data_IF_521867691427
#
_entry.id   IF_521867691427
#
_cell.length_a   1.000
_cell.length_b   1.000
_cell.length_c   1.000
_cell.angle_alpha   90.00
_cell.angle_beta   90.00
_cell.angle_gamma   90.00
#
_symmetry.space_group_name_H-M   'P 1'
#
loop_
_entity.id
_entity.type
_entity.pdbx_description
1 polymer ?
#
# COMPACT_ATOMS: atom_id res chain seq x y z
N UNK A 1 -69.45 -3.61 -15.28
CA UNK A 1 -68.66 -4.15 -14.17
C UNK A 1 -67.47 -4.70 -14.64
N UNK A 2 -67.65 -5.70 -16.03
CA UNK A 2 -65.95 -6.30 -16.62
C UNK A 2 -65.37 -5.73 -17.18
N UNK A 3 -65.56 -4.51 -17.43
CA UNK A 3 -64.68 -3.29 -18.36
C UNK A 3 -63.52 -3.29 -17.31
N UNK A 4 -64.28 -2.32 -16.39
CA UNK A 4 -63.25 -2.01 -15.32
C UNK A 4 -62.34 -2.81 -14.47
N UNK A 5 -62.90 -3.72 -14.19
CA UNK A 5 -62.01 -5.56 -13.44
C UNK A 5 -60.64 -5.91 -14.81
N UNK A 6 -61.13 -5.64 -15.99
CA UNK A 6 -60.06 -6.07 -17.13
C UNK A 6 -58.84 -4.84 -17.14
N UNK A 7 -59.29 -3.21 -17.42
CA UNK A 7 -58.36 -2.51 -16.90
C UNK A 7 -57.60 -2.40 -15.83
N UNK A 8 -58.48 -2.87 -15.16
CA UNK A 8 -57.59 -3.07 -13.57
C UNK A 8 -56.73 -3.74 -13.45
N UNK A 9 -56.71 -5.49 -13.97
CA UNK A 9 -55.70 -6.37 -14.23
C UNK A 9 -54.45 -6.29 -15.61
N UNK A 10 -55.17 -5.04 -16.45
CA UNK A 10 -53.81 -4.85 -17.47
C UNK A 10 -52.54 -3.79 -16.49
N UNK A 11 -53.19 -2.63 -15.96
CA UNK A 11 -52.64 -2.13 -15.28
C UNK A 11 -51.89 -2.76 -14.04
N UNK A 12 -52.01 -4.06 -13.20
CA UNK A 12 -51.67 -4.76 -12.59
C UNK A 12 -50.66 -5.39 -13.18
N UNK A 13 -50.92 -6.21 -14.07
CA UNK A 13 -50.18 -7.15 -14.97
C UNK A 13 -48.72 -5.96 -15.71
N UNK A 14 -48.94 -4.90 -15.86
CA UNK A 14 -48.14 -3.55 -16.28
C UNK A 14 -47.01 -3.35 -15.16
N UNK A 15 -47.67 -2.85 -13.77
CA UNK A 15 -46.85 -2.82 -12.94
C UNK A 15 -45.83 -3.81 -12.00
N UNK A 16 -46.46 -4.99 -12.52
CA UNK A 16 -45.67 -5.97 -12.36
C UNK A 16 -44.17 -6.40 -13.13
N UNK A 17 -44.65 -6.07 -14.33
CA UNK A 17 -43.32 -6.49 -15.39
C UNK A 17 -42.55 -4.84 -14.95
N UNK A 18 -42.73 -3.96 -14.62
CA UNK A 18 -42.10 -3.15 -14.51
C UNK A 18 -41.09 -3.24 -13.04
N UNK A 19 -41.38 -4.01 -12.04
CA UNK A 19 -40.94 -3.94 -10.41
C UNK A 19 -40.10 -5.25 -11.27
N UNK A 20 -40.27 -6.44 -12.55
CA UNK A 20 -39.90 -7.57 -12.86
C UNK A 20 -38.40 -6.81 -13.46
N UNK A 21 -38.14 -5.55 -14.64
CA UNK A 21 -37.26 -5.42 -14.66
C UNK A 21 -36.61 -3.88 -13.73
N UNK A 22 -36.83 -3.32 -12.96
CA UNK A 22 -36.45 -2.56 -11.65
C UNK A 22 -35.77 -3.60 -11.15
N UNK A 23 -35.17 -5.00 -11.36
CA UNK A 23 -34.38 -5.94 -10.72
C UNK A 23 -33.00 -5.66 -11.91
N UNK A 24 -32.37 -4.45 -12.02
CA UNK A 24 -30.98 -4.33 -12.69
C UNK A 24 -30.57 -5.12 -11.75
N UNK A 25 -29.89 -5.91 -11.38
CA UNK A 25 -28.58 -6.17 -11.17
C UNK A 25 -27.73 -5.60 -11.56
N UNK A 26 -27.12 -4.89 -10.97
CA UNK A 26 -25.69 -4.32 -11.13
C UNK A 26 -24.82 -5.60 -11.07
N UNK A 27 -24.79 -6.86 -11.83
CA UNK A 27 -23.83 -7.73 -11.76
C UNK A 27 -22.30 -7.40 -11.96
N UNK A 28 -22.21 -6.30 -10.93
CA UNK A 28 -20.63 -6.41 -10.47
C UNK A 28 -20.26 -7.78 -10.67
N UNK A 29 -19.76 -8.28 -11.59
CA UNK A 29 -18.46 -9.85 -11.52
C UNK A 29 -18.01 -9.39 -10.31
N UNK A 30 -18.45 -10.17 -9.44
CA UNK A 30 -17.52 -10.06 -8.40
C UNK A 30 -17.21 -11.73 -8.60
N UNK A 31 -16.17 -11.48 -10.09
CA UNK A 31 -14.85 -12.12 -9.81
C UNK A 31 -13.87 -11.53 -8.40
N UNK A 32 -14.82 -12.33 -7.25
CA UNK A 32 -13.81 -12.92 -6.59
C UNK A 32 -12.64 -13.72 -7.06
N UNK A 33 -11.89 -13.20 -7.90
CA UNK A 33 -10.19 -13.80 -7.88
C UNK A 33 -10.04 -13.69 -6.19
N UNK A 34 -10.69 -14.98 -5.67
CA UNK A 34 -9.66 -15.59 -5.13
C UNK A 34 -8.55 -15.95 -5.47
N UNK A 35 -7.39 -15.02 -4.92
CA UNK A 35 -5.77 -14.82 -6.01
C UNK A 35 -5.86 -15.15 -4.76
N UNK A 36 -5.16 -16.45 -4.80
CA UNK A 36 -4.51 -17.10 -3.18
C UNK A 36 -3.06 -17.08 -3.84
N UNK A 37 -2.61 -16.31 -3.00
CA UNK A 37 -1.18 -15.30 -3.24
C UNK A 37 -0.53 -17.05 -2.60
N UNK A 38 -0.08 -17.60 -3.97
CA UNK A 38 0.68 -18.96 -3.97
C UNK A 38 2.22 -18.45 -4.00
N UNK A 39 2.89 -16.95 -3.31
CA UNK A 39 3.96 -16.85 -3.38
C UNK A 39 4.48 -16.05 -2.17
N UNK A 40 5.49 -16.29 -1.76
CA UNK A 40 6.17 -15.44 -0.72
C UNK A 40 6.93 -14.19 -0.97
N UNK A 41 5.75 -13.37 -1.40
CA UNK A 41 6.47 -12.63 -2.29
C UNK A 41 6.43 -11.17 -1.40
N UNK A 42 5.88 -11.19 0.12
CA UNK A 42 5.52 -10.63 1.10
C UNK A 42 6.74 -10.12 1.82
N UNK A 43 7.46 -11.37 1.68
CA UNK A 43 9.08 -11.04 2.20
C UNK A 43 10.07 -10.23 1.43
N UNK A 44 9.52 -9.56 0.54
CA UNK A 44 10.30 -8.44 -0.38
C UNK A 44 9.69 -6.85 0.66
N UNK A 45 8.36 -7.06 1.23
CA UNK A 45 7.97 -5.97 1.57
C UNK A 45 8.32 -5.15 2.56
N UNK A 46 9.07 -4.04 3.24
CA UNK A 46 9.51 -3.86 4.12
C UNK A 46 8.12 -2.59 5.39
N UNK A 47 8.41 -2.72 6.24
CA UNK A 47 7.67 -1.87 7.43
C UNK A 47 8.90 -0.80 7.48
N UNK A 48 8.43 0.19 7.13
CA UNK A 48 9.51 1.37 7.49
C UNK A 48 8.83 1.92 9.35
N UNK A 49 9.07 2.30 10.05
CA UNK A 49 9.11 3.28 11.12
C UNK A 49 9.88 3.93 11.61
N UNK A 50 9.40 4.72 12.84
CA UNK A 50 9.80 5.54 13.57
C UNK A 50 10.91 5.31 14.84
N UNK A 51 11.52 5.70 15.10
CA UNK A 51 12.82 4.53 16.37
C UNK A 51 11.93 4.10 17.34
N UNK A 52 10.68 4.67 18.08
CA UNK A 52 10.15 4.19 19.42
C UNK A 52 8.57 4.05 18.72
N UNK A 53 7.98 3.02 19.55
CA UNK A 53 6.67 2.29 19.17
C UNK A 53 5.92 3.88 19.98
N UNK A 54 4.49 4.26 19.75
CA UNK A 54 3.70 5.30 20.40
C UNK A 54 3.12 4.66 21.84
N UNK A 55 2.41 3.39 21.74
CA UNK A 55 1.84 3.23 22.42
C UNK A 55 2.07 1.41 22.68
N UNK A 56 2.23 0.36 21.20
CA UNK A 56 2.08 -1.09 21.02
C UNK A 56 2.85 -1.03 19.87
N UNK A 57 3.37 -2.36 19.55
CA UNK A 57 4.29 -2.58 18.70
C UNK A 57 3.63 -2.37 17.12
N UNK A 58 4.97 -1.52 16.64
CA UNK A 58 3.75 -1.56 15.02
C UNK A 58 2.99 -0.17 15.04
N UNK A 59 2.71 0.19 15.73
CA UNK A 59 1.95 1.26 15.70
C UNK A 59 2.61 2.74 15.42
N UNK A 60 3.58 2.64 15.19
CA UNK A 60 4.46 3.64 14.71
C UNK A 60 5.37 2.99 13.45
N UNK A 61 4.73 2.41 12.42
CA UNK A 61 5.07 2.19 10.80
C UNK A 61 4.31 3.38 10.66
N UNK A 62 4.54 4.15 9.15
CA UNK A 62 4.17 5.15 8.52
C UNK A 62 4.52 4.88 7.31
N UNK A 63 4.96 3.63 6.53
CA UNK A 63 5.62 3.68 5.08
C UNK A 63 6.15 2.12 4.91
N UNK A 64 5.35 2.14 3.58
CA UNK A 64 6.34 0.56 2.92
C UNK A 64 7.57 0.89 1.97
N UNK A 65 8.12 -0.01 1.85
CA UNK A 65 9.42 -0.24 0.65
C UNK A 65 9.87 -1.71 0.53
N UNK A 66 10.35 -1.87 0.01
CA UNK A 66 10.77 -3.32 -0.72
C UNK A 66 12.34 -3.29 -0.41
N UNK A 67 12.61 -4.66 -0.43
CA UNK A 67 14.37 -5.28 -0.12
C UNK A 67 14.86 -5.09 -1.92
N UNK A 68 15.90 -4.39 -1.93
CA UNK A 68 16.63 -4.14 -3.62
C UNK A 68 17.75 -5.33 -3.29
N UNK A 69 18.35 -5.02 -2.30
CA UNK A 69 19.75 -5.89 -2.18
C UNK A 69 19.58 -6.13 -0.78
N UNK A 70 20.79 -6.77 -0.17
CA UNK A 70 20.85 -7.31 1.17
C UNK A 70 21.41 -5.64 1.91
N UNK A 71 21.90 -4.75 1.44
CA UNK A 71 21.76 -3.50 1.91
C UNK A 71 20.97 -2.14 1.59
N UNK A 72 20.05 -2.87 0.84
CA UNK A 72 19.34 -1.49 0.12
C UNK A 72 17.83 -1.49 0.14
N UNK A 73 17.23 -1.02 0.30
CA UNK A 73 15.68 -0.47 0.40
C UNK A 73 15.12 0.70 -0.57
N UNK A 74 13.99 0.36 -1.11
CA UNK A 74 13.08 1.61 -2.25
C UNK A 74 11.96 1.82 -1.37
N UNK A 75 11.90 2.77 -1.74
CA UNK A 75 10.61 3.45 -1.03
C UNK A 75 10.16 4.69 -1.93
N UNK A 76 8.90 5.08 -1.63
CA UNK A 76 8.35 6.38 -1.95
C UNK A 76 9.49 7.56 -1.27
N UNK A 77 9.95 8.66 -2.34
CA UNK A 77 10.92 9.55 -1.84
C UNK A 77 9.66 10.69 -0.72
N UNK A 78 8.70 10.47 -0.96
CA UNK A 78 7.55 11.46 0.20
C UNK A 78 7.65 10.71 1.63
N UNK A 79 8.33 9.07 1.99
CA UNK A 79 8.02 8.74 3.23
C UNK A 79 9.07 9.60 3.62
N UNK A 80 10.06 9.86 3.78
CA UNK A 80 11.24 10.09 4.10
C UNK A 80 11.92 11.58 3.75
N UNK A 81 11.15 12.27 3.20
CA UNK A 81 11.89 13.87 2.40
C UNK A 81 10.74 14.49 3.79
N UNK A 82 11.64 15.70 4.43
CA UNK A 82 10.82 16.46 5.05
C UNK A 82 10.71 17.58 4.66
N UNK A 83 9.64 18.61 4.53
CA UNK A 83 9.84 20.26 4.21
C UNK A 83 9.52 20.62 5.21
N UNK A 84 10.31 21.35 6.23
CA UNK A 84 9.85 21.90 7.22
C UNK A 84 9.35 23.48 7.36
N UNK A 85 8.32 23.55 8.04
CA UNK A 85 7.63 24.60 7.04
C UNK A 85 8.23 25.87 7.46
N UNK A 86 9.24 26.05 8.09
CA UNK A 86 9.70 27.55 8.11
C UNK A 86 10.95 27.52 7.23
N UNK A 87 10.88 26.45 6.23
CA UNK A 87 11.73 26.69 4.92
C UNK A 87 11.51 25.44 3.78
N UNK A 88 9.97 25.83 3.18
CA UNK A 88 9.63 25.02 2.47
C UNK A 88 10.24 24.78 1.50
N UNK A 89 10.97 25.32 0.51
CA UNK A 89 12.39 25.22 -0.67
C UNK A 89 13.47 24.53 0.44
N UNK A 90 13.85 24.12 1.40
CA UNK A 90 14.64 23.40 1.42
C UNK A 90 14.50 21.83 2.29
N UNK A 91 14.11 21.03 1.20
CA UNK A 91 13.54 19.58 1.46
C UNK A 91 14.88 19.07 2.51
N UNK A 92 14.72 18.31 3.73
CA UNK A 92 15.29 17.66 4.12
C UNK A 92 14.75 15.99 4.26
N UNK A 93 15.69 14.96 4.70
CA UNK A 93 15.69 13.88 4.80
C UNK A 93 15.31 13.38 6.45
N UNK A 94 14.17 12.32 6.69
CA UNK A 94 13.47 12.47 8.21
C UNK A 94 14.90 11.60 8.24
N UNK A 95 15.84 11.83 9.31
CA UNK A 95 17.02 11.36 10.20
C UNK A 95 17.09 10.16 11.15
N UNK A 96 15.34 9.47 11.81
CA UNK A 96 15.26 8.40 12.21
C UNK A 96 14.48 7.65 12.22
N UNK A 97 14.43 6.82 11.55
CA UNK A 97 13.58 5.64 10.95
C UNK A 97 14.26 4.21 11.53
N UNK A 98 13.53 3.31 11.52
CA UNK A 98 13.88 1.75 11.31
C UNK A 98 13.35 0.96 10.50
N UNK A 99 14.11 0.37 9.84
CA UNK A 99 13.30 -0.82 8.82
C UNK A 99 13.36 -2.03 9.30
N UNK A 100 11.81 -2.58 9.05
CA UNK A 100 11.69 -4.09 9.86
C UNK A 100 10.98 -4.87 8.37
N UNK A 101 11.82 -5.83 8.46
CA UNK A 101 11.58 -6.77 7.16
C UNK A 101 11.18 -8.25 7.82
N UNK A 102 10.86 -9.13 7.25
CA UNK A 102 10.10 -10.45 7.65
C UNK A 102 9.09 -10.45 8.44
N UNK A 103 7.90 -9.67 8.33
CA UNK A 103 7.08 -9.77 9.80
C UNK A 103 5.74 -9.06 8.72
N UNK A 104 5.19 -10.35 8.97
CA UNK A 104 3.88 -10.34 8.67
C UNK A 104 2.80 -9.73 9.24
N UNK A 105 2.58 -9.90 10.52
CA UNK A 105 1.93 -8.86 11.44
C UNK A 105 2.37 -7.96 12.01
N UNK A 106 2.19 -6.69 11.54
CA UNK A 106 2.64 -5.48 11.77
C UNK A 106 2.53 -5.04 12.95
N UNK A 107 1.97 -5.66 14.28
CA UNK A 107 1.49 -5.39 15.62
C UNK A 107 2.36 -6.35 16.40
N UNK A 108 2.95 -6.99 15.78
CA UNK A 108 4.13 -8.20 16.44
C UNK A 108 5.07 -7.87 16.93
N UNK A 109 5.78 -7.96 18.29
CA UNK A 109 6.99 -6.92 18.57
C UNK A 109 7.66 -8.44 17.13
N UNK A 110 8.89 -7.32 16.52
CA UNK A 110 9.23 -7.98 15.63
C UNK A 110 11.04 -8.91 16.15
N UNK A 111 11.62 -9.92 15.43
CA UNK A 111 12.45 -9.89 16.17
C UNK A 111 13.53 -9.45 15.64
N UNK A 112 14.49 -8.83 17.11
CA UNK A 112 15.51 -8.05 16.62
C UNK A 112 16.80 -7.64 15.30
N UNK A 113 16.79 -9.18 15.44
CA UNK A 113 17.75 -9.76 13.69
C UNK A 113 17.10 -8.90 12.38
N UNK A 114 16.07 -8.98 12.39
CA UNK A 114 14.68 -8.21 11.73
C UNK A 114 14.39 -6.77 11.53
N UNK A 115 15.17 -5.94 12.61
CA UNK A 115 15.43 -4.66 12.46
C UNK A 115 16.56 -3.74 12.24
N UNK A 116 16.39 -3.05 11.27
CA UNK A 116 17.40 -2.46 10.69
C UNK A 116 17.88 -0.81 10.79
N UNK A 117 18.34 0.12 10.96
CA UNK A 117 18.78 0.84 11.00
C UNK A 117 19.20 1.51 9.95
N UNK A 118 18.76 2.86 9.33
CA UNK A 118 18.98 3.43 8.23
C UNK A 118 20.52 4.32 8.24
N UNK A 119 21.49 3.78 7.68
CA UNK A 119 22.85 4.28 7.08
C UNK A 119 23.09 5.76 6.48
N UNK A 120 22.03 5.48 5.37
CA UNK A 120 21.42 6.42 4.26
C UNK A 120 20.48 6.67 4.07
N UNK A 121 20.00 7.83 3.73
CA UNK A 121 19.12 8.15 2.77
C UNK A 121 19.42 8.86 1.09
N UNK A 122 19.14 8.15 0.69
CA UNK A 122 19.09 8.63 -1.22
C UNK A 122 18.03 9.25 -1.60
N UNK A 123 17.45 10.40 -2.42
CA UNK A 123 16.70 10.92 -2.76
C UNK A 123 16.64 10.57 -4.33
N UNK A 124 15.76 10.63 -5.39
CA UNK A 124 16.22 10.77 -6.70
C UNK A 124 15.68 12.30 -6.34
N UNK A 125 16.19 13.05 -8.04
CA UNK A 125 16.09 14.39 -8.17
C UNK A 125 14.82 15.17 -7.31
N UNK A 126 14.87 16.30 -6.96
CA UNK A 126 13.59 16.58 -6.28
C UNK A 126 12.78 17.21 -7.14
N UNK A 127 11.51 16.58 -7.58
CA UNK A 127 10.48 17.48 -8.27
C UNK A 127 10.07 18.89 -7.80
N UNK A 128 10.38 19.79 -8.48
CA UNK A 128 9.35 21.40 -8.37
C UNK A 128 8.03 21.24 -7.49
N UNK A 129 7.90 21.66 -6.52
CA UNK A 129 6.83 21.99 -5.60
C UNK A 129 5.85 20.79 -5.04
N UNK A 130 7.33 19.72 -4.42
CA UNK A 130 6.95 18.24 -3.83
C UNK A 130 8.00 17.62 -3.22
N UNK A 131 7.60 16.64 -2.66
CA UNK A 131 8.87 15.56 -1.98
C UNK A 131 8.89 14.40 -3.20
N UNK A 132 10.14 14.22 -3.59
CA UNK A 132 10.84 13.03 -4.25
C UNK A 132 10.03 12.24 -4.38
N UNK A 133 9.74 11.73 -5.68
CA UNK A 133 9.17 10.40 -6.29
C UNK A 133 9.73 9.61 -6.09
N UNK A 134 11.13 8.66 -5.80
CA UNK A 134 11.64 7.57 -5.25
C UNK A 134 12.92 8.30 -4.40
N UNK A 135 12.92 7.02 -3.62
CA UNK A 135 14.35 6.91 -2.20
C UNK A 135 14.62 5.59 -2.07
N UNK A 136 15.96 5.66 -1.89
CA UNK A 136 16.45 4.72 -1.17
C UNK A 136 17.37 4.89 -0.18
N UNK A 137 17.29 3.49 0.45
CA UNK A 137 17.98 3.54 2.03
C UNK A 137 18.91 2.35 2.02
N UNK A 138 19.69 3.05 2.88
CA UNK A 138 21.21 1.94 2.87
C UNK A 138 20.72 1.62 4.60
N UNK A 139 20.88 0.70 4.55
CA UNK A 139 20.86 -0.57 5.98
C UNK A 139 22.33 -0.17 6.59
N UNK A 140 22.35 -0.07 7.68
CA UNK A 140 23.63 -0.53 8.48
C UNK A 140 24.18 -1.47 8.83
N UNK A 141 23.64 -2.87 8.40
CA UNK A 141 24.04 -4.50 8.22
C UNK A 141 22.88 -4.89 6.97
N UNK A 142 23.59 -5.93 6.77
CA UNK A 142 23.13 -6.70 5.51
C UNK A 142 21.79 -8.02 6.15
N UNK A 143 20.80 -7.39 5.42
CA UNK A 143 19.73 -8.31 5.43
C UNK A 143 20.39 -9.88 4.98
N UNK A 144 19.86 -10.71 5.94
CA UNK A 144 20.61 -11.93 5.36
C UNK A 144 19.15 -12.47 4.71
N UNK A 145 19.66 -13.52 3.73
CA UNK A 145 19.15 -14.20 2.63
C UNK A 145 18.31 -13.26 1.49
N UNK A 146 19.22 -13.02 0.83
CA UNK A 146 19.39 -12.24 -0.30
C UNK A 146 18.30 -12.44 -1.33
N UNK A 147 17.63 -13.99 -0.96
CA UNK A 147 16.32 -14.70 -1.83
C UNK A 147 15.15 -13.59 -2.10
N UNK A 148 15.14 -12.52 -1.16
CA UNK A 148 13.86 -11.63 -1.03
C UNK A 148 14.03 -10.50 -1.91
N UNK A 149 15.08 -10.06 -2.47
CA UNK A 149 15.55 -9.03 -3.43
C UNK A 149 14.82 -9.08 -4.41
N UNK A 150 13.96 -7.99 -4.51
CA UNK A 150 13.26 -7.65 -6.00
C UNK A 150 13.55 -7.38 -7.16
N UNK A 151 13.70 -8.41 -8.12
CA UNK A 151 13.96 -8.18 -9.14
C UNK A 151 13.75 -6.84 -9.97
N UNK A 152 14.52 -6.08 -10.55
CA UNK A 152 14.48 -4.51 -11.32
C UNK A 152 13.92 -5.13 -12.31
N UNK A 153 12.84 -4.22 -13.12
CA UNK A 153 12.69 -4.48 -14.71
C UNK A 153 14.52 -4.00 -15.57
N UNK A 154 13.99 -4.91 -16.27
CA UNK A 154 15.16 -4.62 -17.97
C UNK A 154 14.83 -3.60 -18.48
N UNK A 155 13.46 -3.58 -18.88
CA UNK A 155 12.77 -2.86 -19.93
C UNK A 155 11.71 -2.51 -19.37
N UNK A 156 10.84 -1.68 -20.13
CA UNK A 156 9.55 -0.72 -19.99
C UNK A 156 8.69 -1.98 -19.68
N UNK A 157 7.82 -2.02 -18.81
CA UNK A 157 6.61 -2.17 -18.42
C UNK A 157 5.30 -2.15 -19.49
N UNK A 158 4.50 -2.98 -20.27
CA UNK A 158 3.23 -3.03 -20.68
C UNK A 158 2.00 -2.64 -19.95
N UNK A 159 1.17 -1.70 -20.10
CA UNK A 159 0.32 -0.62 -19.74
C UNK A 159 -1.35 -2.72 -19.36
N UNK A 160 -0.61 -3.60 -19.94
CA UNK A 160 -1.42 -5.03 -19.95
C UNK A 160 -0.69 -5.57 -18.93
N UNK A 161 -0.05 -5.15 -17.91
CA UNK A 161 0.79 -6.33 -17.09
C UNK A 161 -0.08 -6.44 -15.68
N UNK A 162 -0.50 -6.85 -15.26
CA UNK A 162 -1.32 -7.58 -13.89
C UNK A 162 -0.15 -7.23 -13.31
N UNK A 163 -0.34 -5.92 -12.37
CA UNK A 163 0.58 -5.37 -11.40
C UNK A 163 -0.08 -6.10 -9.69
N UNK A 164 0.41 -6.68 -8.44
CA UNK A 164 0.17 -6.51 -7.28
C UNK A 164 0.56 -5.35 -6.48
N UNK A 165 -0.05 -5.25 -5.35
CA UNK A 165 0.39 -4.15 -4.22
C UNK A 165 0.31 -4.63 -3.05
N UNK A 166 1.27 -4.86 -2.37
CA UNK A 166 1.31 -5.12 -0.96
C UNK A 166 1.39 -4.63 0.14
N UNK A 167 1.05 -4.34 1.35
CA UNK A 167 1.01 -3.60 2.51
C UNK A 167 0.35 -3.80 3.76
N UNK A 168 0.55 -3.30 4.73
CA UNK A 168 -0.16 -2.96 5.99
C UNK A 168 -1.25 -1.74 5.71
N UNK A 169 -1.43 -1.56 4.91
CA UNK A 169 -2.13 0.21 5.03
C UNK A 169 -2.49 0.78 6.18
N UNK A 170 -2.91 2.09 6.33
CA UNK A 170 -3.05 2.62 7.82
C UNK A 170 -4.12 2.54 8.60
N UNK A 171 -4.04 2.40 9.42
CA UNK A 171 -4.93 1.55 10.76
C UNK A 171 -5.51 3.06 11.67
N UNK A 172 -4.82 4.02 11.29
CA UNK A 172 -5.03 5.42 12.48
C UNK A 172 -5.35 6.41 11.18
N UNK A 173 -6.64 6.84 11.17
CA UNK A 173 -6.89 7.85 10.37
C UNK A 173 -6.40 9.56 10.47
N UNK A 174 -6.58 9.59 12.35
CA UNK A 174 -5.92 11.25 12.83
C UNK A 174 -4.55 11.21 13.36
N UNK A 175 -3.63 10.34 12.90
CA UNK A 175 -2.06 10.71 13.52
C UNK A 175 -1.55 11.75 12.25
N UNK A 176 -1.40 12.61 11.72
CA UNK A 176 -0.64 13.24 11.39
C UNK A 176 0.57 13.16 11.96
N UNK A 177 1.93 12.69 10.96
CA UNK A 177 3.42 12.70 11.50
C UNK A 177 4.00 14.12 10.54
#
# INVERSE_FOLDING_TARGET
MYHSALLAMKYLLLLLITMSTAEFQEQEQNLERNLYITGDYHQNVVSIRTRKHIRNWGDNHFCAGSILSARWVVTAGCCVSTQPVNTPKKASTRKNMKVVVFTHQRLKKPLEENVFDVEKVVLDKASEGGCSKLAMLKLEKDVTGQRFAMKLPKQEMNSTWLCRTLGWGRMYFNLCF
#
